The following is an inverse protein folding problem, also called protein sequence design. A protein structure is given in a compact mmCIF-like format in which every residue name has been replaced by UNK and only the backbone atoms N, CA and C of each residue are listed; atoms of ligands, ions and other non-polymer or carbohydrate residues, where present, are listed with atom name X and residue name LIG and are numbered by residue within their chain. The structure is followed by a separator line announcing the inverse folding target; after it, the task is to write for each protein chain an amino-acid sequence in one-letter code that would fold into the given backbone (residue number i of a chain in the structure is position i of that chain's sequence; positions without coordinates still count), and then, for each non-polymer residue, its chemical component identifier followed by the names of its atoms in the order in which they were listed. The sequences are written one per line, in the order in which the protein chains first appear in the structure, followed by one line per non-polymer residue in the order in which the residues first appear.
data_IF_839496103614
#
_entry.id   IF_839496103614
#
_cell.length_a   1.000
_cell.length_b   1.000
_cell.length_c   1.000
_cell.angle_alpha   90.00
_cell.angle_beta   90.00
_cell.angle_gamma   90.00
#
_symmetry.space_group_name_H-M   'P 1'
#
loop_
_entity.id
_entity.type
_entity.pdbx_description
1 polymer ?
#
# COMPACT_ATOMS: atom_id res chain seq x y z
N UNK A 1 1.42 -72.47 12.38
CA UNK A 1 1.23 -70.92 13.10
C UNK A 1 1.09 -70.63 12.08
N UNK A 2 -0.64 -70.11 11.53
CA UNK A 2 -1.69 -69.72 12.07
C UNK A 2 -1.63 -68.59 12.64
N UNK A 3 -2.02 -67.00 11.78
CA UNK A 3 -3.52 -66.75 11.79
C UNK A 3 -3.65 -65.96 11.08
N UNK A 4 -4.50 -66.02 9.70
CA UNK A 4 -5.06 -64.90 9.13
C UNK A 4 -6.49 -64.51 10.14
N UNK A 5 -7.05 -63.22 10.52
CA UNK A 5 -8.34 -63.05 9.66
C UNK A 5 -8.50 -61.93 9.08
N UNK A 6 -9.51 -62.11 8.18
CA UNK A 6 -10.25 -61.15 6.92
C UNK A 6 -10.69 -60.38 8.34
N UNK A 7 -11.59 -59.27 8.07
CA UNK A 7 -13.29 -58.96 8.51
C UNK A 7 -13.41 -57.68 7.29
N UNK A 8 -13.88 -57.77 6.88
CA UNK A 8 -14.74 -56.90 5.28
C UNK A 8 -15.70 -56.00 6.08
N UNK A 9 -15.69 -55.02 5.76
CA UNK A 9 -16.66 -54.28 5.96
C UNK A 9 -17.85 -54.15 5.28
N UNK A 10 -18.96 -54.61 5.20
CA UNK A 10 -20.27 -54.73 4.15
C UNK A 10 -20.83 -52.86 4.23
N UNK A 11 -20.83 -51.94 3.24
CA UNK A 11 -20.91 -50.92 2.99
C UNK A 11 -22.75 -51.29 1.95
N UNK A 12 -23.69 -51.22 3.08
CA UNK A 12 -24.76 -51.36 2.79
C UNK A 12 -25.23 -50.32 1.20
N UNK A 13 -25.29 -51.07 0.53
CA UNK A 13 -26.53 -50.73 -0.96
C UNK A 13 -27.93 -50.43 -0.61
N UNK A 14 -28.69 -49.53 0.02
CA UNK A 14 -30.15 -49.41 -0.04
C UNK A 14 -30.69 -47.93 0.02
N UNK A 15 -31.25 -47.86 -1.43
CA UNK A 15 -32.48 -46.54 -1.70
C UNK A 15 -31.76 -46.09 -2.92
N UNK A 16 -33.03 -46.52 -3.78
CA UNK A 16 -34.25 -46.72 -3.53
C UNK A 16 -34.73 -46.32 -5.03
N UNK A 17 -35.28 -47.44 -5.56
CA UNK A 17 -36.59 -47.50 -6.87
C UNK A 17 -36.51 -46.24 -7.35
N UNK A 18 -36.36 -45.99 -8.50
CA UNK A 18 -37.17 -45.61 -9.65
C UNK A 18 -38.70 -45.50 -9.89
N UNK A 19 -39.31 -45.15 -10.20
CA UNK A 19 -40.41 -44.67 -10.72
C UNK A 19 -40.76 -43.99 -12.48
N UNK A 20 -41.34 -44.78 -13.15
CA UNK A 20 -41.40 -43.96 -14.54
C UNK A 20 -42.61 -42.98 -14.34
N UNK A 21 -42.66 -42.18 -14.96
CA UNK A 21 -43.69 -41.71 -15.73
C UNK A 21 -44.95 -41.22 -15.13
N UNK A 22 -45.01 -39.81 -14.06
CA UNK A 22 -46.12 -39.04 -14.14
C UNK A 22 -45.45 -37.63 -13.95
N UNK A 23 -45.78 -36.68 -15.25
CA UNK A 23 -44.92 -35.63 -14.93
C UNK A 23 -46.15 -34.92 -14.41
N UNK A 24 -46.05 -34.36 -13.17
CA UNK A 24 -46.66 -33.34 -12.23
C UNK A 24 -46.64 -32.16 -12.92
N UNK A 25 -47.79 -31.56 -13.33
CA UNK A 25 -47.80 -30.11 -14.34
C UNK A 25 -46.95 -29.26 -13.22
N UNK A 26 -45.87 -28.78 -13.95
CA UNK A 26 -44.86 -27.87 -13.32
C UNK A 26 -46.29 -26.53 -12.55
N UNK A 27 -45.73 -26.73 -11.07
CA UNK A 27 -46.62 -25.67 -10.67
C UNK A 27 -46.34 -24.27 -10.72
N UNK A 28 -47.00 -23.61 -11.11
CA UNK A 28 -47.04 -21.80 -11.76
C UNK A 28 -46.51 -20.94 -11.01
N UNK A 29 -45.93 -21.67 -9.33
CA UNK A 29 -45.14 -20.98 -8.65
C UNK A 29 -43.41 -20.74 -8.64
N UNK A 30 -43.13 -21.19 -10.41
CA UNK A 30 -41.40 -20.95 -10.50
C UNK A 30 -41.31 -19.63 -10.57
N UNK A 31 -42.44 -18.82 -10.59
CA UNK A 31 -42.51 -17.33 -10.95
C UNK A 31 -41.77 -16.75 -9.56
N UNK A 32 -42.02 -16.93 -8.16
CA UNK A 32 -41.35 -16.06 -6.71
C UNK A 32 -40.52 -16.58 -6.58
N UNK A 33 -39.84 -17.81 -6.96
CA UNK A 33 -38.08 -17.68 -6.29
C UNK A 33 -37.45 -17.21 -7.46
N UNK A 34 -37.36 -16.69 -8.65
CA UNK A 34 -36.77 -15.53 -9.20
C UNK A 34 -36.51 -14.80 -8.41
N UNK A 35 -37.37 -13.97 -8.41
CA UNK A 35 -37.40 -12.34 -7.49
C UNK A 35 -36.88 -12.44 -6.14
N UNK A 36 -37.14 -13.18 -5.37
CA UNK A 36 -36.49 -13.86 -3.77
C UNK A 36 -35.17 -14.02 -3.98
N UNK A 37 -34.42 -14.39 -5.07
CA UNK A 37 -33.12 -14.85 -5.24
C UNK A 37 -32.64 -13.12 -5.76
N UNK A 38 -32.97 -12.47 -6.44
CA UNK A 38 -32.69 -11.39 -7.21
C UNK A 38 -32.60 -10.26 -5.85
N UNK A 39 -33.99 -9.82 -5.47
CA UNK A 39 -33.47 -9.16 -4.21
C UNK A 39 -32.99 -9.60 -3.68
N UNK A 40 -32.63 -10.75 -3.03
CA UNK A 40 -31.63 -11.45 -1.72
C UNK A 40 -30.00 -10.83 -2.05
N UNK A 41 -29.60 -11.13 -3.29
CA UNK A 41 -28.37 -11.49 -3.78
C UNK A 41 -28.26 -9.48 -3.80
N UNK A 42 -29.09 -8.18 -4.60
CA UNK A 42 -29.13 -7.58 -5.25
C UNK A 42 -28.78 -6.75 -3.48
N UNK A 43 -29.64 -7.12 -2.30
CA UNK A 43 -29.80 -6.83 -1.06
C UNK A 43 -28.22 -6.69 -0.40
N UNK A 44 -27.44 -7.91 -0.56
CA UNK A 44 -26.35 -8.08 -0.18
C UNK A 44 -25.24 -7.23 -0.67
N UNK A 45 -25.21 -6.91 -2.27
CA UNK A 45 -24.78 -5.80 -2.96
C UNK A 45 -24.83 -4.85 -2.82
N UNK A 46 -26.06 -4.61 -2.21
CA UNK A 46 -25.97 -3.20 -1.97
C UNK A 46 -25.62 -2.69 -0.56
N UNK A 47 -25.86 -3.48 1.04
CA UNK A 47 -24.87 -3.49 1.49
C UNK A 47 -23.92 -3.56 1.74
N UNK A 48 -22.73 -4.41 0.53
CA UNK A 48 -21.51 -4.52 0.11
C UNK A 48 -21.14 -2.84 -0.08
N UNK A 49 -22.07 -2.05 -1.02
CA UNK A 49 -21.59 -0.79 -1.50
C UNK A 49 -22.16 0.52 -0.37
N UNK A 50 -22.93 0.50 0.07
CA UNK A 50 -23.15 1.16 1.25
C UNK A 50 -22.86 1.41 2.60
N UNK A 51 -23.44 0.02 2.99
CA UNK A 51 -23.26 -0.16 4.66
C UNK A 51 -22.01 -1.34 4.60
N UNK A 52 -20.74 -1.27 3.98
CA UNK A 52 -19.93 -2.68 4.04
C UNK A 52 -19.34 -3.18 5.75
N UNK A 53 -19.64 -2.49 6.78
CA UNK A 53 -19.39 -2.52 8.04
C UNK A 53 -20.84 -3.43 8.48
N UNK A 54 -21.68 -3.32 8.05
CA UNK A 54 -23.25 -3.67 8.93
C UNK A 54 -23.47 -5.54 8.03
N UNK A 55 -22.43 -5.57 7.01
CA UNK A 55 -22.04 -7.29 6.87
C UNK A 55 -22.13 -7.84 7.69
N UNK A 56 -22.96 -9.44 7.81
CA UNK A 56 -23.07 -10.43 8.93
C UNK A 56 -22.95 -11.51 8.03
N UNK A 57 -22.87 -12.75 8.49
CA UNK A 57 -22.13 -13.93 8.20
C UNK A 57 -23.44 -15.05 7.79
N UNK A 58 -24.81 -14.09 7.88
CA UNK A 58 -26.20 -14.59 7.89
C UNK A 58 -26.28 -13.71 6.45
N UNK A 59 -26.31 -12.62 6.56
CA UNK A 59 -25.88 -12.20 5.25
C UNK A 59 -25.34 -12.55 3.89
N UNK A 60 -23.96 -13.18 4.45
CA UNK A 60 -23.32 -13.99 3.18
C UNK A 60 -24.05 -15.23 3.46
N UNK A 61 -24.32 -16.03 4.08
CA UNK A 61 -24.92 -17.34 4.02
C UNK A 61 -26.13 -17.48 3.24
N UNK A 62 -26.73 -16.12 3.42
CA UNK A 62 -28.25 -16.03 2.53
C UNK A 62 -28.12 -15.85 1.11
N UNK A 63 -26.95 -14.74 0.55
CA UNK A 63 -26.66 -14.57 -1.05
C UNK A 63 -25.84 -16.00 -0.99
N UNK A 64 -25.13 -16.64 -0.41
CA UNK A 64 -24.35 -17.93 -0.89
C UNK A 64 -25.53 -18.82 -1.03
N UNK A 65 -26.67 -18.80 -0.39
CA UNK A 65 -27.95 -20.31 -0.58
C UNK A 65 -28.36 -19.94 -1.63
N UNK A 66 -28.97 -18.31 -1.98
CA UNK A 66 -29.50 -18.06 -2.71
C UNK A 66 -28.78 -18.18 -4.31
N UNK A 67 -27.65 -17.88 -4.07
CA UNK A 67 -26.82 -18.43 -5.46
C UNK A 67 -26.68 -19.57 -6.01
N UNK A 68 -26.18 -20.47 -4.74
CA UNK A 68 -26.34 -22.08 -4.73
C UNK A 68 -27.41 -22.81 -5.69
N UNK A 69 -28.51 -22.41 -5.01
CA UNK A 69 -29.77 -22.61 -5.60
C UNK A 69 -30.62 -22.26 -6.98
N UNK A 70 -29.44 -21.00 -7.59
CA UNK A 70 -29.84 -21.04 -8.85
C UNK A 70 -28.54 -21.68 -9.43
N UNK A 71 -27.38 -21.72 -8.93
CA UNK A 71 -26.17 -22.54 -10.28
C UNK A 71 -26.40 -23.66 -10.16
N UNK A 72 -27.16 -24.32 -9.54
CA UNK A 72 -26.85 -25.90 -8.33
C UNK A 72 -25.54 -26.64 -7.76
N UNK A 73 -24.78 -25.46 -7.95
CA UNK A 73 -23.29 -25.93 -7.85
C UNK A 73 -22.69 -24.77 -6.46
N UNK A 74 -21.56 -25.02 -6.00
CA UNK A 74 -21.42 -23.77 -5.17
C UNK A 74 -20.50 -22.40 -5.65
N UNK A 75 -20.87 -21.57 -5.13
CA UNK A 75 -20.95 -20.26 -5.48
C UNK A 75 -19.31 -20.38 -6.20
N UNK A 76 -19.08 -19.99 -7.15
CA UNK A 76 -17.91 -19.52 -7.81
C UNK A 76 -16.81 -18.12 -7.00
N UNK A 77 -15.74 -18.44 -6.97
CA UNK A 77 -14.80 -17.36 -6.78
C UNK A 77 -15.09 -15.67 -7.54
N UNK A 78 -15.25 -15.12 -6.69
CA UNK A 78 -15.49 -13.60 -7.18
C UNK A 78 -17.03 -13.40 -7.58
N UNK A 79 -17.65 -14.54 -7.25
CA UNK A 79 -19.40 -14.59 -7.12
C UNK A 79 -19.89 -13.01 -6.03
N UNK A 80 -21.15 -12.77 -6.28
CA UNK A 80 -21.83 -11.84 -4.96
C UNK A 80 -21.79 -11.93 -3.63
N UNK A 81 -21.90 -13.95 -3.63
CA UNK A 81 -21.90 -14.37 -2.53
C UNK A 81 -20.38 -14.57 -1.64
N UNK A 82 -19.23 -14.85 -2.64
CA UNK A 82 -17.63 -14.59 -2.56
C UNK A 82 -17.34 -13.06 -1.72
N UNK A 83 -17.80 -12.57 -2.18
CA UNK A 83 -17.51 -11.22 -2.12
C UNK A 83 -18.39 -10.58 -0.39
N UNK A 84 -19.53 -10.47 -0.48
CA UNK A 84 -20.10 -10.74 1.06
C UNK A 84 -19.30 -11.09 1.82
N UNK A 85 -19.53 -12.50 1.46
CA UNK A 85 -18.64 -13.55 2.58
C UNK A 85 -17.25 -12.91 2.96
N UNK A 86 -16.40 -12.32 2.03
CA UNK A 86 -14.76 -11.68 2.73
C UNK A 86 -15.17 -10.62 2.94
N UNK A 87 -16.01 -9.89 2.47
CA UNK A 87 -16.26 -8.69 3.77
C UNK A 87 -16.90 -9.11 5.38
N UNK A 88 -18.07 -10.00 4.85
CA UNK A 88 -18.17 -10.36 6.72
C UNK A 88 -16.86 -10.74 7.48
N UNK A 89 -16.17 -11.32 6.85
CA UNK A 89 -14.97 -12.18 7.55
C UNK A 89 -13.74 -10.71 8.21
N UNK A 90 -13.78 -10.00 6.87
CA UNK A 90 -13.12 -8.17 7.42
C UNK A 90 -13.79 -7.66 8.88
N UNK A 91 -15.50 -7.65 8.79
CA UNK A 91 -15.93 -7.13 9.74
C UNK A 91 -15.78 -7.49 10.86
N UNK A 92 -16.33 -9.19 10.72
CA UNK A 92 -15.71 -9.45 11.91
C UNK A 92 -14.02 -9.55 12.57
N UNK A 93 -13.58 -9.85 11.92
CA UNK A 93 -11.99 -9.59 12.01
C UNK A 93 -11.67 -8.31 12.73
N UNK A 94 -12.38 -6.97 12.27
CA UNK A 94 -12.48 -5.85 13.46
C UNK A 94 -13.34 -5.81 14.00
N UNK A 95 -14.18 -6.27 14.05
CA UNK A 95 -15.04 -6.40 15.77
C UNK A 95 -14.21 -7.02 16.51
N UNK A 96 -13.55 -8.44 16.40
CA UNK A 96 -12.53 -8.97 17.42
C UNK A 96 -11.35 -8.15 17.71
N UNK A 97 -10.23 -6.84 16.52
CA UNK A 97 -9.77 -6.57 17.45
C UNK A 97 -10.07 -5.18 17.65
N UNK A 98 -11.21 -4.66 17.62
CA UNK A 98 -11.74 -3.84 18.38
C UNK A 98 -12.18 -3.83 19.90
N UNK A 99 -13.26 -5.18 20.00
CA UNK A 99 -13.18 -5.65 21.13
C UNK A 99 -11.51 -5.90 22.02
N UNK A 100 -10.34 -6.72 21.42
CA UNK A 100 -9.93 -7.08 22.34
C UNK A 100 -8.67 -5.68 22.30
N UNK A 101 -8.78 -4.84 21.62
CA UNK A 101 -7.94 -3.39 22.11
C UNK A 101 -8.53 -2.95 22.83
N UNK A 102 -10.23 -2.26 23.08
CA UNK A 102 -11.04 -2.10 23.77
C UNK A 102 -10.59 -2.30 25.36
N UNK A 103 -11.05 -4.01 25.20
CA UNK A 103 -10.39 -4.29 26.58
C UNK A 103 -9.04 -4.06 27.33
N UNK A 104 -8.02 -3.84 26.31
CA UNK A 104 -6.96 -3.40 26.78
C UNK A 104 -6.67 -1.85 27.16
N UNK A 105 -7.51 -1.15 26.61
CA UNK A 105 -7.80 0.13 26.92
C UNK A 105 -8.85 0.05 28.61
N UNK A 106 -9.35 -0.55 28.54
CA UNK A 106 -9.96 -0.04 29.84
C UNK A 106 -9.62 -0.97 30.99
N UNK A 107 -8.49 -1.89 30.45
CA UNK A 107 -7.67 -3.13 31.76
C UNK A 107 -6.56 -2.02 31.82
N UNK A 108 -5.74 -1.89 31.26
CA UNK A 108 -4.19 -1.22 31.17
C UNK A 108 -3.82 -0.37 29.56
N UNK A 109 -4.49 0.79 29.51
CA UNK A 109 -3.73 1.56 28.58
C UNK A 109 -2.73 1.82 28.26
N UNK A 110 -1.42 2.00 29.05
CA UNK A 110 -0.16 1.83 29.27
C UNK A 110 0.89 0.65 28.56
N UNK A 111 -0.33 -0.86 27.88
CA UNK A 111 -0.02 -1.85 27.65
C UNK A 111 -0.10 -1.52 25.48
N UNK A 112 -1.18 -0.71 25.61
CA UNK A 112 -1.31 -0.59 24.04
C UNK A 112 -0.09 -0.18 23.11
N UNK A 113 0.21 -1.00 22.40
CA UNK A 113 1.33 -0.90 21.39
C UNK A 113 1.10 0.04 19.98
N UNK A 114 2.07 0.68 19.49
CA UNK A 114 1.44 1.13 17.97
C UNK A 114 1.08 0.20 17.20
N UNK A 115 1.49 -1.02 17.08
CA UNK A 115 1.59 -2.11 16.62
C UNK A 115 -0.21 -2.68 15.93
N UNK A 116 -0.66 -2.63 17.43
CA UNK A 116 -1.98 -2.85 17.67
C UNK A 116 -3.10 -1.93 16.97
N UNK A 117 -2.39 -0.51 17.29
CA UNK A 117 -3.38 0.38 16.22
C UNK A 117 -3.06 0.56 15.03
N UNK A 118 -1.87 -0.03 14.60
CA UNK A 118 -1.74 -0.17 13.46
C UNK A 118 -3.10 -0.94 12.53
N UNK A 119 -2.72 -2.47 13.29
CA UNK A 119 -4.02 -3.48 13.07
C UNK A 119 -5.24 -3.08 13.03
N UNK A 120 -5.58 -2.68 13.75
CA UNK A 120 -6.84 -2.02 13.96
C UNK A 120 -7.19 -1.09 13.02
N UNK A 121 -6.34 -0.19 12.47
CA UNK A 121 -6.53 1.33 11.45
C UNK A 121 -6.63 0.55 9.94
N UNK A 122 -5.67 -0.70 10.04
CA UNK A 122 -5.22 -1.70 8.62
C UNK A 122 -6.70 -1.84 8.49
N UNK A 123 -7.06 -3.04 9.36
CA UNK A 123 -8.28 -3.91 9.68
C UNK A 123 -9.96 -2.66 8.99
N UNK A 124 -9.56 -1.77 9.92
CA UNK A 124 -11.04 -0.59 9.40
C UNK A 124 -10.76 0.04 7.69
N UNK A 125 -9.33 0.40 7.67
CA UNK A 125 -9.09 0.80 6.09
C UNK A 125 -9.58 -0.54 4.80
N UNK A 126 -9.51 -1.81 4.98
CA UNK A 126 -10.15 -2.83 4.50
C UNK A 126 -11.64 -2.91 4.37
N UNK A 127 -12.25 -2.88 5.56
CA UNK A 127 -13.57 -2.77 5.47
C UNK A 127 -14.45 -1.10 5.36
N UNK A 128 -13.97 0.01 5.44
CA UNK A 128 -14.42 1.18 5.07
C UNK A 128 -14.10 1.45 3.54
N UNK A 129 -12.86 1.11 3.18
CA UNK A 129 -12.18 1.52 2.41
C UNK A 129 -11.56 3.41 2.23
N UNK A 130 -12.23 4.11 3.50
CA UNK A 130 -11.56 4.96 3.85
C UNK A 130 -11.11 5.70 5.06
N UNK A 131 -10.08 6.18 5.76
CA UNK A 131 -9.46 6.32 6.61
C UNK A 131 -10.90 6.55 7.74
N UNK A 132 -11.10 6.28 8.90
CA UNK A 132 -12.27 6.21 9.90
C UNK A 132 -12.18 8.24 10.88
N UNK A 133 -13.11 8.80 10.88
CA UNK A 133 -13.18 9.55 11.45
C UNK A 133 -12.57 9.69 12.94
N UNK A 134 -11.66 10.80 13.68
CA UNK A 134 -11.18 10.65 13.98
C UNK A 134 -11.16 10.61 15.71
N UNK A 135 -12.77 10.50 15.94
CA UNK A 135 -13.53 10.37 17.48
C UNK A 135 -13.41 8.92 17.64
N UNK A 136 -12.90 7.47 16.78
CA UNK A 136 -13.36 6.73 16.68
C UNK A 136 -12.15 5.47 17.73
N UNK A 137 -12.76 4.46 18.31
CA UNK A 137 -11.86 3.42 19.27
C UNK A 137 -10.26 4.03 18.86
N UNK A 138 -9.68 3.87 17.57
CA UNK A 138 -8.43 3.47 16.67
C UNK A 138 -7.91 5.38 16.88
N UNK A 139 -8.33 6.16 17.29
CA UNK A 139 -8.04 7.27 17.81
C UNK A 139 -7.93 7.61 19.09
N UNK A 140 -8.42 6.79 20.16
CA UNK A 140 -8.31 7.06 21.21
C UNK A 140 -7.06 5.58 21.42
N UNK A 141 -6.85 4.58 20.72
CA UNK A 141 -5.70 4.30 20.96
C UNK A 141 -4.53 4.52 20.44
N UNK A 142 -4.59 5.15 19.61
CA UNK A 142 -3.42 6.06 18.79
C UNK A 142 -3.18 7.06 20.17
N UNK A 143 -3.70 7.62 20.61
CA UNK A 143 -4.16 8.75 21.73
C UNK A 143 -2.82 7.58 23.02
N UNK A 144 -3.51 6.87 23.22
CA UNK A 144 -2.83 6.60 24.73
C UNK A 144 -1.47 5.31 23.95
N UNK A 145 -0.93 5.16 22.92
CA UNK A 145 -0.20 4.41 22.72
C UNK A 145 1.25 5.43 22.39
N UNK A 146 0.50 6.69 21.76
CA UNK A 146 1.80 7.64 21.63
C UNK A 146 2.07 8.45 22.99
N UNK A 147 1.41 8.34 24.04
CA UNK A 147 1.91 8.91 25.40
C UNK A 147 2.67 7.95 25.98
N UNK A 148 2.48 6.27 25.85
CA UNK A 148 3.33 5.27 26.31
C UNK A 148 4.76 5.66 25.89
N UNK A 149 4.91 5.68 24.39
CA UNK A 149 6.00 5.95 23.75
C UNK A 149 6.96 7.32 24.66
N UNK A 150 6.33 8.04 24.45
CA UNK A 150 6.53 9.38 25.83
C UNK A 150 7.46 8.97 26.93
N UNK A 151 6.96 8.04 27.43
CA UNK A 151 7.52 7.53 29.29
C UNK A 151 8.63 6.66 28.79
N UNK A 152 8.80 5.91 27.71
CA UNK A 152 9.81 5.05 27.03
C UNK A 152 11.02 5.59 27.27
N UNK A 153 10.89 7.02 26.76
CA UNK A 153 12.12 7.90 26.43
C UNK A 153 12.62 8.90 27.81
N UNK A 154 11.85 9.10 29.07
CA UNK A 154 12.06 9.99 29.68
C UNK A 154 13.64 9.18 30.94
N UNK A 155 14.47 8.90 30.37
CA UNK A 155 15.98 8.53 30.97
C UNK A 155 16.78 9.87 30.79
N UNK A 156 16.40 11.01 30.20
CA UNK A 156 17.57 12.18 29.68
C UNK A 156 17.10 13.37 30.30
N UNK A 157 17.59 14.16 31.63
CA UNK A 157 17.14 15.04 32.25
C UNK A 157 17.67 16.21 30.99
N UNK A 158 16.63 16.75 30.18
CA UNK A 158 17.02 18.39 29.77
C UNK A 158 15.88 18.93 30.21
N UNK A 159 16.41 19.97 30.33
CA UNK A 159 15.54 21.17 31.28
C UNK A 159 14.12 21.77 30.41
N UNK A 160 13.76 22.16 31.51
CA UNK A 160 12.16 23.21 31.53
C UNK A 160 12.97 24.52 30.34
N UNK A 161 11.62 24.45 29.63
CA UNK A 161 10.96 26.08 29.68
C UNK A 161 9.89 25.42 29.58
N UNK A 162 9.13 26.75 29.91
CA UNK A 162 7.83 27.12 30.46
C UNK A 162 6.57 27.15 29.37
N UNK A 163 5.31 26.05 29.63
CA UNK A 163 3.90 26.24 29.48
C UNK A 163 3.50 27.08 28.51
N UNK A 164 3.77 27.15 26.83
CA UNK A 164 2.86 27.25 26.18
C UNK A 164 1.36 26.44 26.06
N UNK A 165 -0.22 26.96 25.99
CA UNK A 165 -1.16 25.62 25.93
C UNK A 165 -0.91 26.20 24.49
N UNK A 166 -0.64 24.88 23.29
CA UNK A 166 -0.99 25.25 22.17
C UNK A 166 -2.39 24.13 22.01
N UNK A 167 -3.21 25.36 21.70
CA UNK A 167 -4.89 24.72 20.70
C UNK A 167 -3.85 24.42 19.80
N UNK A 168 -5.32 23.14 19.05
CA UNK A 168 -5.76 23.08 17.85
C UNK A 168 -4.59 22.74 16.92
N UNK A 169 -4.39 21.41 16.82
CA UNK A 169 -3.90 20.98 15.59
C UNK A 169 -4.86 20.87 14.17
N UNK A 170 -5.09 22.47 13.66
CA UNK A 170 -5.54 22.74 12.24
C UNK A 170 -4.34 21.73 11.15
N UNK A 171 -5.55 20.99 10.65
CA UNK A 171 -4.96 20.30 9.28
C UNK A 171 -3.64 21.81 8.73
N UNK A 172 -2.67 21.09 9.12
CA UNK A 172 -1.56 22.01 8.26
C UNK A 172 -1.68 21.51 6.89
N UNK A 173 -2.36 22.10 5.91
CA UNK A 173 -3.15 21.91 4.56
C UNK A 173 -0.99 22.54 4.02
N UNK A 174 -0.10 21.67 3.43
CA UNK A 174 0.62 21.98 2.82
C UNK A 174 1.29 23.81 2.27
N UNK A 175 -0.19 24.04 2.00
CA UNK A 175 -0.21 25.62 1.51
C UNK A 175 0.16 26.30 2.65
N UNK A 176 0.26 26.51 4.07
CA UNK A 176 0.42 27.42 5.04
C UNK A 176 1.39 27.72 5.78
N UNK A 177 2.79 26.62 5.31
CA UNK A 177 3.96 27.21 6.17
C UNK A 177 4.46 28.72 5.86
N UNK A 178 4.37 29.32 6.74
CA UNK A 178 4.64 31.17 6.54
C UNK A 178 6.20 31.28 5.85
N UNK A 179 5.82 32.45 4.70
CA UNK A 179 6.80 32.38 3.48
C UNK A 179 8.61 32.14 4.86
N UNK A 180 8.59 33.25 5.77
CA UNK A 180 9.67 32.85 6.60
C UNK A 180 10.07 31.43 7.53
N UNK A 181 9.11 30.39 7.07
CA UNK A 181 9.52 29.12 7.78
C UNK A 181 9.53 28.40 6.89
N UNK A 182 9.48 28.88 5.23
CA UNK A 182 10.17 27.95 4.44
C UNK A 182 11.45 28.53 3.54
N UNK A 183 11.85 30.08 4.26
CA UNK A 183 12.93 30.58 4.21
C UNK A 183 14.13 30.11 5.12
N UNK A 184 13.99 29.85 6.36
CA UNK A 184 14.60 28.51 7.09
C UNK A 184 14.95 27.35 7.41
N UNK A 185 13.60 26.57 6.34
CA UNK A 185 14.21 25.13 5.69
C UNK A 185 14.90 25.66 4.82
N UNK A 186 15.07 26.56 3.80
CA UNK A 186 15.92 26.71 2.49
C UNK A 186 17.31 27.20 2.66
N UNK A 187 17.09 28.21 3.76
CA UNK A 187 18.57 28.38 4.76
C UNK A 187 19.26 27.36 5.06
N UNK A 188 19.19 26.23 6.34
CA UNK A 188 19.45 25.27 6.26
C UNK A 188 20.25 24.36 5.46
N UNK A 189 19.27 24.03 4.78
CA UNK A 189 19.26 23.13 3.45
C UNK A 189 20.66 23.61 2.74
N UNK A 190 20.54 24.69 2.28
CA UNK A 190 21.38 25.50 1.50
C UNK A 190 22.95 25.63 2.32
N UNK A 191 23.30 25.90 3.67
CA UNK A 191 24.46 25.37 4.31
C UNK A 191 24.96 24.51 3.98
N UNK A 192 23.77 23.49 3.90
CA UNK A 192 24.88 21.37 4.28
C UNK A 192 25.28 21.70 2.87
N UNK A 193 24.55 22.41 2.07
CA UNK A 193 25.04 22.05 0.41
C UNK A 193 25.77 22.54 -0.07
N UNK A 194 26.55 23.83 0.21
CA UNK A 194 27.14 24.03 0.05
C UNK A 194 28.66 23.95 0.85
N UNK A 195 28.40 23.91 1.80
CA UNK A 195 29.53 23.08 2.74
C UNK A 195 30.12 21.77 2.01
N UNK A 196 28.77 20.60 1.96
CA UNK A 196 29.29 19.36 0.63
C UNK A 196 29.86 19.63 -0.57
N UNK A 197 29.41 21.03 -1.25
CA UNK A 197 29.73 21.63 -2.35
C UNK A 197 31.69 22.08 -2.35
N UNK A 198 31.82 22.98 -1.50
CA UNK A 198 33.36 22.99 -0.64
C UNK A 198 34.24 22.13 -0.71
N UNK A 199 33.39 21.15 0.13
CA UNK A 199 34.39 20.20 0.84
C UNK A 199 34.70 18.54 0.22
N UNK A 200 33.35 18.19 -0.15
CA UNK A 200 33.34 16.64 -0.59
C UNK A 200 32.31 16.83 -1.59
N UNK A 201 32.28 17.56 -3.02
CA UNK A 201 31.50 17.77 -4.03
C UNK A 201 31.07 16.47 -4.61
N UNK A 202 31.91 15.31 -4.69
CA UNK A 202 31.84 13.76 -4.73
C UNK A 202 30.72 13.27 -3.86
N UNK A 203 30.20 13.68 -2.98
CA UNK A 203 29.08 13.16 -2.34
C UNK A 203 27.88 13.60 -1.87
N UNK A 204 27.66 14.78 -3.61
CA UNK A 204 26.51 14.84 -3.74
C UNK A 204 25.60 13.96 -4.55
N UNK A 205 24.54 13.82 -4.10
CA UNK A 205 23.69 12.98 -4.36
C UNK A 205 22.22 13.47 -5.49
N UNK A 206 21.86 12.16 -6.01
CA UNK A 206 20.44 13.15 -6.73
C UNK A 206 19.42 12.99 -5.74
N UNK A 207 19.43 12.57 -4.87
CA UNK A 207 18.46 12.88 -3.38
C UNK A 207 18.65 14.01 -2.89
N UNK A 208 20.19 14.66 -2.71
CA UNK A 208 20.30 15.93 -2.29
C UNK A 208 19.89 16.93 -3.20
N UNK A 209 19.89 16.58 -4.96
CA UNK A 209 19.47 17.18 -5.55
C UNK A 209 18.24 18.30 -5.71
N UNK A 210 17.58 16.48 -5.44
CA UNK A 210 16.06 16.59 -5.57
C UNK A 210 15.18 17.04 -3.97
N UNK A 211 16.19 17.24 -2.89
CA UNK A 211 15.89 18.18 -1.99
C UNK A 211 16.46 19.10 -1.56
N UNK A 212 17.03 19.82 -2.18
CA UNK A 212 17.16 20.84 -2.20
C UNK A 212 16.48 21.78 -3.42
N UNK A 213 16.21 21.03 -4.27
CA UNK A 213 15.18 21.71 -5.75
C UNK A 213 13.80 21.94 -5.15
N UNK A 214 13.07 20.77 -4.36
CA UNK A 214 12.17 20.90 -3.41
C UNK A 214 11.59 22.10 -2.62
N UNK A 215 12.94 22.56 -1.89
CA UNK A 215 12.78 23.31 -1.38
C UNK A 215 12.90 24.62 -1.81
N UNK A 216 13.83 24.69 -2.92
CA UNK A 216 13.97 25.95 -3.80
C UNK A 216 12.66 26.47 -4.16
N UNK A 217 12.39 24.89 -4.52
CA UNK A 217 10.87 25.47 -5.10
C UNK A 217 9.43 25.97 -4.10
N UNK A 218 9.49 25.71 -3.34
CA UNK A 218 8.31 26.07 -2.08
C UNK A 218 8.89 27.40 -1.62
N UNK A 219 10.51 27.61 -1.75
CA UNK A 219 10.56 29.49 -0.81
C UNK A 219 10.16 30.16 -2.03
N UNK A 220 11.13 30.12 -3.48
CA UNK A 220 11.01 31.12 -4.10
C UNK A 220 10.29 31.10 -5.87
N UNK A 221 9.96 29.54 -5.56
CA UNK A 221 8.87 29.33 -6.83
C UNK A 221 9.49 28.63 -8.16
N UNK A 222 10.79 29.17 -8.48
CA UNK A 222 10.97 28.93 -9.65
C UNK A 222 12.99 28.61 -9.51
N UNK A 223 13.48 27.59 -9.92
CA UNK A 223 15.00 27.40 -9.79
C UNK A 223 15.77 28.53 -10.91
N UNK A 224 16.40 29.65 -10.34
CA UNK A 224 16.82 30.48 -10.90
C UNK A 224 18.59 29.99 -11.77
N UNK A 225 18.83 30.28 -13.12
CA UNK A 225 19.91 29.51 -13.46
C UNK A 225 21.28 29.99 -13.00
N UNK A 226 22.49 29.53 -12.33
CA UNK A 226 23.01 30.02 -11.70
C UNK A 226 22.89 29.39 -9.78
N UNK A 227 21.63 29.57 -9.74
CA UNK A 227 21.57 28.83 -8.39
C UNK A 227 22.31 28.45 -7.84
N UNK A 228 22.13 27.96 -6.39
CA UNK A 228 23.03 26.67 -5.14
C UNK A 228 22.34 25.48 -5.91
N UNK A 229 21.00 25.63 -5.93
CA UNK A 229 20.37 24.49 -6.55
C UNK A 229 20.77 24.17 -7.83
N UNK A 230 21.14 24.66 -8.61
CA UNK A 230 21.92 24.54 -10.14
C UNK A 230 22.66 23.97 -10.13
N UNK A 231 23.58 24.53 -9.13
CA UNK A 231 25.33 24.03 -9.05
C UNK A 231 25.14 22.51 -8.42
N UNK A 232 24.22 22.05 -7.77
CA UNK A 232 23.94 21.02 -6.27
C UNK A 232 23.01 19.71 -8.05
N UNK A 233 22.12 20.09 -8.61
CA UNK A 233 21.84 19.19 -9.62
C UNK A 233 22.79 18.81 -10.95
N UNK A 234 23.56 20.39 -11.04
CA UNK A 234 25.06 19.48 -11.86
C UNK A 234 25.70 18.76 -11.45
N UNK A 235 26.37 19.05 -10.32
CA UNK A 235 27.69 18.13 -9.45
C UNK A 235 27.01 16.67 -9.39
N UNK A 236 25.66 16.49 -8.91
CA UNK A 236 24.63 15.45 -8.95
C UNK A 236 24.90 14.60 -10.04
N UNK A 237 24.44 15.44 -11.47
CA UNK A 237 24.47 14.74 -12.37
C UNK A 237 25.72 14.41 -13.06
N UNK A 238 26.45 15.17 -12.77
CA UNK A 238 28.10 15.31 -12.74
C UNK A 238 28.29 13.77 -12.73
N UNK A 239 28.19 13.03 -11.44
CA UNK A 239 28.34 12.15 -10.99
C UNK A 239 27.36 10.82 -11.37
N UNK A 240 26.03 10.82 -11.51
CA UNK A 240 25.75 9.85 -12.48
C UNK A 240 25.95 9.63 -13.97
N UNK A 241 26.50 10.95 -14.67
CA UNK A 241 27.37 10.24 -15.78
C UNK A 241 28.83 9.41 -16.22
N UNK A 242 29.47 10.08 -15.13
CA UNK A 242 30.63 9.91 -14.37
C UNK A 242 30.66 8.01 -14.27
N UNK A 243 29.78 8.06 -13.64
CA UNK A 243 29.28 6.53 -13.11
C UNK A 243 28.75 5.39 -13.94
N UNK A 244 28.02 6.23 -15.40
CA UNK A 244 27.46 5.46 -16.42
C UNK A 244 28.55 5.45 -17.63
N UNK A 245 30.14 6.06 -17.66
CA UNK A 245 30.59 5.83 -18.51
C UNK A 245 31.75 4.94 -18.01
N UNK A 246 31.59 3.93 -16.65
CA UNK A 246 32.74 3.50 -16.23
C UNK A 246 32.40 1.60 -16.70
N UNK A 247 31.04 1.78 -17.06
CA UNK A 247 30.76 0.78 -17.75
C UNK A 247 29.84 0.41 -18.88
N UNK A 248 30.79 0.90 -19.50
CA UNK A 248 30.47 0.54 -21.27
C UNK A 248 31.55 0.75 -22.02
N UNK A 249 33.37 0.95 -21.28
CA UNK A 249 34.48 0.82 -21.86
C UNK A 249 35.07 -0.05 -21.89
N UNK A 250 34.32 -1.23 -21.60
CA UNK A 250 35.05 -2.52 -21.74
C UNK A 250 35.40 -3.52 -22.50
N UNK A 251 34.07 -3.06 -23.51
CA UNK A 251 33.80 -4.47 -24.98
C UNK A 251 33.70 -4.13 -26.07
N UNK A 252 34.41 -3.02 -26.72
CA UNK A 252 34.59 -3.05 -27.93
C UNK A 252 36.15 -1.94 -28.49
N UNK A 253 37.02 -3.25 -28.66
CA UNK A 253 38.03 -2.80 -29.34
C UNK A 253 39.39 -3.66 -29.61
N UNK A 254 38.93 -4.97 -30.29
CA UNK A 254 39.47 -5.68 -30.88
C UNK A 254 39.18 -6.46 -31.83
N UNK A 255 38.84 -5.77 -32.94
CA UNK A 255 38.11 -6.85 -34.28
C UNK A 255 38.06 -5.43 -35.54
N UNK A 256 39.82 -5.03 -36.01
CA UNK A 256 39.92 -4.70 -37.30
C UNK A 256 41.28 -4.43 -37.90
N UNK A 257 41.90 -5.55 -38.13
CA UNK A 257 42.96 -5.67 -38.56
C UNK A 257 43.47 -6.58 -39.90
N UNK A 258 42.57 -6.67 -40.41
CA UNK A 258 42.51 -7.65 -41.85
C UNK A 258 43.44 -6.89 -42.87
N UNK A 259 44.66 -7.41 -43.47
CA UNK A 259 44.91 -7.79 -44.72
C UNK A 259 45.41 -6.36 -45.01
N UNK A 260 46.91 -6.57 -45.57
CA UNK A 260 47.67 -6.36 -46.97
C UNK A 260 46.78 -5.91 -48.12
N UNK A 261 47.74 -5.28 -49.20
CA UNK A 261 47.55 -4.50 -50.44
C UNK A 261 48.08 -3.36 -50.39
N UNK A 262 49.31 -2.93 -50.74
CA UNK A 262 49.95 -3.09 -51.84
C UNK A 262 49.35 -1.85 -53.03
N UNK A 263 49.14 -0.81 -53.36
CA UNK A 263 49.05 0.03 -54.38
C UNK A 263 49.91 1.43 -54.16
N UNK A 264 50.59 1.96 -54.51
CA UNK A 264 51.10 2.70 -55.14
C UNK A 264 50.06 3.35 -56.55
N UNK A 265 49.41 5.10 -56.66
CA UNK A 265 50.44 5.89 -56.92
C UNK A 265 50.43 6.79 -57.11
N UNK A 266 51.52 7.54 -57.41
CA UNK A 266 51.59 8.89 -58.59
C UNK A 266 51.16 10.24 -57.41
N UNK A 267 52.55 11.21 -57.40
CA UNK A 267 52.14 12.48 -57.34
C UNK A 267 52.07 13.34 -58.55
N UNK A 268 51.19 14.19 -58.78
CA UNK A 268 51.03 15.24 -59.45
C UNK A 268 51.69 16.61 -58.83
N UNK A 269 52.42 17.20 -59.27
CA UNK A 269 53.08 19.01 -59.35
C UNK A 269 52.22 19.46 -59.30
N UNK A 270 52.62 20.37 -58.36
CA UNK A 270 52.30 21.86 -58.91
C UNK A 270 53.28 23.13 -58.70
N UNK A 271 54.83 22.95 -58.90
CA UNK A 271 54.81 24.78 -59.94
C UNK A 271 54.78 25.72 -58.80
N UNK A 272 56.25 26.28 -57.94
CA UNK A 272 55.85 28.05 -57.53
C UNK A 272 57.15 28.50 -57.83
N UNK A 273 56.63 29.89 -58.44
CA UNK A 273 57.33 30.81 -59.25
C UNK A 273 59.54 31.08 -58.55
#
# INVERSE_FOLDING_TARGET
MSVQPSDGVPVSQDTTAAPKENAPALPAEAKGFGESFEKTVADGVAKLKEEPEHITSEDAARVQSAEHKVLGFRPPPGSAAAQVQSMSDKVENLQNLADVAQKKLDEDPATVTVDEVKEVLSAMHKVLGHLPSKDNTSATMQRAAAANDHEAQEGVPVEKPALVGRARRQSIVAADQSPAAREQVYSAVAEQMKDKLETHPEDITKQDANTMRSVDTRAHGATEKGSLTAQVQHEAAKHENGAKLDETEADNSVEKTKVAGDAEPQTPVVAGD
#
